data_IF_075870084209
#
_entry.id   IF_075870084209
#
_cell.length_a   1.000
_cell.length_b   1.000
_cell.length_c   1.000
_cell.angle_alpha   90.00
_cell.angle_beta   90.00
_cell.angle_gamma   90.00
#
_symmetry.space_group_name_H-M   'P 1'
#
loop_
_entity.id
_entity.type
_entity.pdbx_description
1 polymer ?
#
# COMPACT_ATOMS: atom_id res chain seq x y z
N UNK A 1 35.61 2.25 -13.50
CA UNK A 1 34.69 2.51 -12.48
C UNK A 1 33.14 2.97 -12.17
N UNK A 2 32.34 1.66 -12.37
CA UNK A 2 30.77 2.09 -12.53
C UNK A 2 30.28 2.51 -10.91
N UNK A 3 29.78 3.77 -11.16
CA UNK A 3 29.14 4.55 -9.89
C UNK A 3 27.71 3.71 -9.36
N UNK A 4 27.76 3.16 -8.43
CA UNK A 4 27.03 2.78 -7.76
C UNK A 4 26.16 3.92 -7.28
N UNK A 5 24.46 4.25 -7.43
CA UNK A 5 23.60 4.99 -7.25
C UNK A 5 23.09 4.06 -6.44
N UNK A 6 22.67 4.93 -4.98
CA UNK A 6 21.91 4.90 -3.82
C UNK A 6 20.28 4.40 -4.40
N UNK A 7 20.13 2.96 -4.57
CA UNK A 7 18.69 2.98 -4.73
C UNK A 7 18.13 2.69 -3.51
N UNK A 8 16.55 2.82 -3.49
CA UNK A 8 16.30 2.55 -2.36
C UNK A 8 15.53 0.93 -1.94
N UNK A 9 15.92 0.16 -1.38
CA UNK A 9 16.05 -1.06 -0.58
C UNK A 9 14.64 -1.46 -0.66
N UNK A 10 14.13 -2.22 -1.21
CA UNK A 10 12.89 -3.02 -1.75
C UNK A 10 12.90 -4.33 -0.61
N UNK A 11 12.09 -3.79 0.79
CA UNK A 11 11.85 -4.82 1.67
C UNK A 11 10.38 -5.66 1.49
N UNK A 12 10.71 -6.96 1.14
CA UNK A 12 9.87 -8.48 1.28
C UNK A 12 9.83 -8.78 2.09
N UNK A 13 8.63 -9.37 2.29
CA UNK A 13 8.26 -10.29 3.49
C UNK A 13 9.03 -11.74 3.32
N UNK A 14 9.78 -11.92 4.17
CA UNK A 14 10.87 -13.27 4.11
C UNK A 14 10.10 -14.88 4.50
N UNK A 15 8.97 -14.31 5.05
CA UNK A 15 7.61 -15.53 5.14
C UNK A 15 7.43 -15.87 4.18
N UNK A 16 7.65 -15.07 2.52
CA UNK A 16 7.26 -15.81 1.24
C UNK A 16 8.21 -16.87 1.34
N UNK A 17 9.36 -16.89 1.80
CA UNK A 17 10.24 -18.02 1.29
C UNK A 17 10.59 -19.45 1.95
N UNK A 18 9.11 -19.35 3.27
CA UNK A 18 8.98 -20.52 4.12
C UNK A 18 8.62 -21.34 3.15
N UNK A 19 9.31 -22.69 2.69
CA UNK A 19 8.77 -23.96 2.21
C UNK A 19 7.16 -24.01 2.03
N UNK A 20 6.80 -23.97 2.62
CA UNK A 20 4.95 -24.25 3.00
C UNK A 20 4.49 -23.18 2.65
N UNK A 21 4.74 -21.86 2.95
CA UNK A 21 4.24 -20.59 2.12
C UNK A 21 4.44 -20.45 0.39
N UNK A 22 5.57 -21.00 -0.17
CA UNK A 22 6.40 -20.59 -1.40
C UNK A 22 5.42 -21.67 -2.27
N UNK A 23 5.27 -22.93 -1.63
CA UNK A 23 4.56 -24.00 -2.13
C UNK A 23 3.00 -23.61 -2.43
N UNK A 24 2.22 -22.91 -1.37
CA UNK A 24 0.99 -22.78 -1.60
C UNK A 24 0.74 -21.39 -2.66
N UNK A 25 1.95 -20.87 -2.70
CA UNK A 25 1.89 -19.55 -3.92
C UNK A 25 2.24 -20.10 -5.35
N UNK A 26 3.08 -20.84 -5.50
CA UNK A 26 2.66 -21.67 -6.28
C UNK A 26 1.40 -22.17 -6.56
N UNK A 27 1.32 -23.17 -6.42
CA UNK A 27 -0.01 -23.70 -6.54
C UNK A 27 -1.16 -23.01 -6.93
N UNK A 28 -1.06 -21.86 -5.81
CA UNK A 28 -2.02 -20.84 -6.04
C UNK A 28 -1.92 -19.88 -7.64
N UNK A 29 -0.86 -19.45 -7.71
CA UNK A 29 -0.96 -18.92 -9.30
C UNK A 29 -1.00 -20.31 -10.44
N UNK A 30 -0.87 -21.63 -10.34
CA UNK A 30 -0.89 -22.19 -11.01
C UNK A 30 -2.16 -22.53 -11.49
N UNK A 31 -3.36 -22.22 -10.31
CA UNK A 31 -4.59 -22.91 -10.29
C UNK A 31 -5.39 -21.70 -10.07
N UNK A 32 -5.05 -20.20 -9.61
CA UNK A 32 -5.92 -19.27 -9.99
C UNK A 32 -7.07 -18.87 -11.09
N UNK A 33 -6.34 -19.27 -12.48
CA UNK A 33 -7.09 -19.15 -13.45
C UNK A 33 -8.50 -20.12 -13.61
N UNK A 34 -9.06 -21.25 -12.90
CA UNK A 34 -9.80 -21.41 -12.76
C UNK A 34 -11.04 -21.33 -11.75
N UNK A 35 -10.66 -19.82 -11.09
CA UNK A 35 -12.02 -19.40 -10.39
C UNK A 35 -12.18 -18.16 -11.25
N UNK A 36 -13.57 -17.99 -11.24
CA UNK A 36 -14.11 -16.87 -12.05
C UNK A 36 -13.91 -15.76 -10.94
N UNK A 37 -13.21 -14.86 -11.56
CA UNK A 37 -13.19 -13.53 -10.70
C UNK A 37 -14.29 -12.56 -10.37
N UNK A 38 -15.46 -12.64 -11.14
CA UNK A 38 -16.39 -12.06 -10.62
C UNK A 38 -17.06 -12.59 -9.46
N UNK A 39 -16.65 -13.75 -8.96
CA UNK A 39 -17.36 -14.35 -7.81
C UNK A 39 -16.06 -14.48 -6.56
N UNK A 40 -15.06 -13.57 -7.08
CA UNK A 40 -13.93 -13.51 -5.73
C UNK A 40 -14.53 -11.93 -5.07
N UNK A 41 -14.17 -12.07 -3.93
CA UNK A 41 -13.91 -11.28 -2.61
C UNK A 41 -12.78 -10.53 -1.79
N UNK A 42 -12.38 -9.70 -2.47
CA UNK A 42 -10.74 -9.29 -1.78
C UNK A 42 -11.44 -8.46 -0.66
N UNK A 43 -10.75 -9.14 0.99
CA UNK A 43 -11.18 -7.78 2.07
C UNK A 43 -9.79 -7.07 2.42
N UNK A 44 -9.35 -6.68 2.76
CA UNK A 44 -7.85 -5.45 3.24
C UNK A 44 -8.43 -4.65 3.74
N UNK A 45 -7.55 -4.21 4.88
CA UNK A 45 -7.88 -3.30 5.89
C UNK A 45 -6.76 -2.32 5.53
N UNK A 46 -7.05 -1.27 5.57
CA UNK A 46 -5.69 0.35 5.54
C UNK A 46 -6.27 1.05 6.36
N UNK A 47 -5.21 2.25 6.60
CA UNK A 47 -5.21 3.29 7.44
C UNK A 47 -4.82 3.93 6.52
N UNK A 48 -5.49 5.32 7.35
CA UNK A 48 -5.39 6.86 6.49
C UNK A 48 -4.91 7.45 7.60
N UNK A 49 -3.57 8.85 7.57
CA UNK A 49 -3.52 9.54 8.70
C UNK A 49 -4.00 10.61 7.84
N UNK A 50 -5.21 12.08 8.48
CA UNK A 50 -5.57 12.75 8.15
C UNK A 50 -4.55 14.04 8.29
N UNK A 51 -3.14 13.45 8.32
CA UNK A 51 -2.24 14.66 7.97
C UNK A 51 -1.58 14.53 6.23
N UNK A 52 -2.62 15.35 5.74
CA UNK A 52 -2.42 16.04 4.10
C UNK A 52 -1.19 16.88 4.06
N UNK A 53 -0.24 16.41 4.83
CA UNK A 53 0.95 17.60 4.86
C UNK A 53 1.72 17.28 3.81
N UNK A 54 2.41 17.98 2.46
CA UNK A 54 3.14 17.27 1.92
C UNK A 54 4.58 17.11 2.05
N UNK A 55 5.47 15.86 2.14
CA UNK A 55 6.42 15.51 2.43
C UNK A 55 7.44 16.15 1.91
N UNK A 56 7.07 16.42 0.98
CA UNK A 56 8.39 16.82 -0.10
C UNK A 56 8.00 18.06 -0.59
N UNK A 57 8.54 19.44 -0.78
CA UNK A 57 8.35 20.61 -2.04
C UNK A 57 9.60 20.71 -2.58
N UNK A 58 9.52 22.16 -3.63
CA UNK A 58 10.52 23.09 -4.64
C UNK A 58 10.55 24.20 -3.70
N UNK A 59 11.77 24.91 -3.52
CA UNK A 59 12.25 26.04 -3.48
C UNK A 59 13.20 26.72 -4.13
N UNK A 60 13.29 27.46 -4.26
CA UNK A 60 14.72 28.37 -5.22
C UNK A 60 15.83 28.09 -3.87
N UNK A 61 17.07 27.61 -4.83
CA UNK A 61 18.69 27.59 -4.17
C UNK A 61 18.51 28.51 -2.78
N UNK A 62 18.67 28.09 -1.67
CA UNK A 62 18.86 28.95 -0.54
C UNK A 62 17.93 29.55 0.33
N UNK A 63 16.64 29.54 -0.06
CA UNK A 63 15.39 29.60 0.41
C UNK A 63 14.87 28.84 0.97
N UNK A 64 14.25 28.93 2.16
CA UNK A 64 12.73 28.13 2.98
C UNK A 64 11.80 27.88 2.18
N UNK A 65 10.99 26.44 2.30
CA UNK A 65 10.06 26.34 1.82
C UNK A 65 8.93 26.55 3.02
N UNK A 66 8.22 27.67 2.72
CA UNK A 66 7.30 27.75 3.39
C UNK A 66 5.87 27.26 3.07
N UNK A 67 5.34 26.36 4.10
CA UNK A 67 4.17 25.67 3.43
C UNK A 67 3.40 25.51 4.53
N UNK A 68 1.53 25.71 4.62
CA UNK A 68 0.98 26.03 5.10
C UNK A 68 -0.02 24.71 5.53
N UNK A 69 -0.01 23.61 6.66
CA UNK A 69 -1.32 22.70 6.38
C UNK A 69 -2.09 22.74 7.89
N UNK A 70 -3.51 21.71 7.78
CA UNK A 70 -4.39 22.02 8.10
C UNK A 70 -3.59 21.77 9.95
N UNK A 71 -5.17 22.18 10.48
CA UNK A 71 -4.78 22.68 12.23
C UNK A 71 -4.18 21.25 12.86
N UNK A 72 -3.53 20.65 13.78
CA UNK A 72 -2.64 19.57 13.99
C UNK A 72 -3.30 18.30 14.56
N UNK A 73 -4.62 18.23 14.47
CA UNK A 73 -5.33 17.56 14.90
C UNK A 73 -5.54 16.22 14.22
N UNK A 74 -4.55 15.68 13.85
CA UNK A 74 -4.54 14.49 13.09
C UNK A 74 -4.52 13.38 13.38
N UNK A 75 -5.69 12.52 12.73
CA UNK A 75 -6.04 11.13 13.30
C UNK A 75 -5.94 9.60 12.74
N UNK A 76 -5.53 8.83 12.78
CA UNK A 76 -5.64 7.79 11.90
C UNK A 76 -7.00 7.19 11.88
N UNK A 77 -7.39 6.82 10.74
CA UNK A 77 -8.64 6.60 10.61
C UNK A 77 -8.14 5.14 10.04
N UNK A 78 -8.78 3.99 10.25
CA UNK A 78 -8.66 2.37 9.92
C UNK A 78 -10.12 2.03 8.58
N UNK A 79 -9.44 2.21 7.61
CA UNK A 79 -10.49 1.57 6.61
C UNK A 79 -10.55 0.26 5.95
N UNK A 80 -11.71 -0.67 6.11
CA UNK A 80 -11.99 -1.68 5.90
C UNK A 80 -12.86 -1.81 4.84
N UNK A 81 -12.69 -2.85 3.95
CA UNK A 81 -13.52 -2.90 2.39
C UNK A 81 -13.26 -4.02 1.66
N UNK A 82 -14.32 -4.43 1.15
CA UNK A 82 -14.04 -6.03 0.39
C UNK A 82 -14.36 -4.70 -1.14
N UNK A 83 -13.49 -5.98 -1.63
CA UNK A 83 -13.27 -5.33 -3.44
C UNK A 83 -14.15 -6.65 -3.87
N UNK A 84 -14.83 -6.30 -5.02
CA UNK A 84 -15.25 -7.12 -6.44
C UNK A 84 -14.60 -6.63 -7.28
N UNK A 85 -14.86 -7.57 -8.67
CA UNK A 85 -14.61 -7.13 -9.99
C UNK A 85 -15.08 -5.65 -10.39
N UNK A 86 -16.39 -5.53 -9.82
CA UNK A 86 -16.79 -4.17 -10.26
C UNK A 86 -16.99 -3.03 -9.31
N UNK A 87 -17.05 -3.66 -8.05
CA UNK A 87 -17.25 -2.56 -7.01
C UNK A 87 -16.36 -2.92 -5.82
N UNK A 88 -16.52 -1.53 -4.97
CA UNK A 88 -16.19 -1.71 -3.25
C UNK A 88 -17.33 -2.50 -3.04
N UNK A 89 -17.59 -2.89 -2.08
CA UNK A 89 -18.19 -3.34 -0.95
C UNK A 89 -18.20 -3.21 0.61
N UNK A 90 -18.99 -2.89 1.67
CA UNK A 90 -19.23 -2.99 2.69
C UNK A 90 -17.85 -2.03 3.65
N UNK A 91 -17.56 -0.94 2.89
CA UNK A 91 -16.91 -0.02 3.10
C UNK A 91 -17.15 0.08 4.60
N UNK A 92 -16.22 -0.03 5.52
CA UNK A 92 -16.52 0.65 7.16
C UNK A 92 -14.88 1.64 7.33
N UNK A 93 -15.70 2.53 7.86
CA UNK A 93 -14.23 3.75 8.46
C UNK A 93 -14.45 3.97 10.00
N UNK A 94 -13.56 3.73 10.72
CA UNK A 94 -13.04 3.41 12.44
C UNK A 94 -11.81 4.78 12.61
#
# INVERSE_FOLDING_TARGET
MTRSSASKKSAVAGERDRPDVARRRAQWIKYQSRVDPSRLVFIDETWTRTNMAPLRGWAPCGSRLIAKVPDGRWRTMTFLAALRHDRITAPWLL
#
